data_IF_642226197350
#
_entry.id   IF_642226197350
#
_cell.length_a   1.000
_cell.length_b   1.000
_cell.length_c   1.000
_cell.angle_alpha   90.00
_cell.angle_beta   90.00
_cell.angle_gamma   90.00
#
_symmetry.space_group_name_H-M   'P 1'
#
loop_
_entity.id
_entity.type
_entity.pdbx_description
1 polymer ?
#
# COMPACT_ATOMS: atom_id res chain seq x y z
N UNK A 1 -4.17 -27.15 -19.58
CA UNK A 1 -3.88 -26.63 -18.60
C UNK A 1 -4.24 -26.98 -17.53
N UNK A 2 -2.62 -27.52 -16.36
CA UNK A 2 -3.24 -27.83 -15.35
C UNK A 2 -3.76 -26.45 -14.49
N UNK A 3 -4.75 -26.78 -13.59
CA UNK A 3 -5.54 -25.78 -12.63
C UNK A 3 -4.76 -26.16 -11.31
N UNK A 4 -4.13 -25.24 -10.93
CA UNK A 4 -3.71 -25.12 -9.84
C UNK A 4 -5.21 -23.93 -8.87
N UNK A 5 -5.13 -24.79 -8.14
CA UNK A 5 -6.79 -24.15 -6.97
C UNK A 5 -5.85 -23.01 -6.10
N UNK A 6 -6.29 -21.91 -5.88
CA UNK A 6 -5.54 -20.96 -4.57
C UNK A 6 -6.38 -20.78 -3.78
N UNK A 7 -6.43 -20.84 -2.52
CA UNK A 7 -7.01 -20.35 -1.22
C UNK A 7 -6.18 -18.91 -0.36
N UNK A 8 -7.12 -18.44 -0.54
CA UNK A 8 -6.46 -16.78 0.66
C UNK A 8 -7.13 -16.69 1.90
N UNK A 9 -6.45 -16.25 3.10
CA UNK A 9 -6.96 -16.42 4.17
C UNK A 9 -7.78 -14.62 4.19
N UNK A 10 -8.52 -14.58 5.05
CA UNK A 10 -9.39 -13.22 5.09
C UNK A 10 -9.20 -12.19 4.98
N UNK A 11 -7.49 -12.23 5.78
CA UNK A 11 -6.58 -11.39 5.78
C UNK A 11 -5.95 -11.41 5.12
N UNK A 12 -5.51 -10.44 3.95
CA UNK A 12 -4.51 -11.13 3.14
C UNK A 12 -3.41 -10.35 3.19
N UNK A 13 -2.93 -9.81 4.13
CA UNK A 13 -1.54 -9.30 4.29
C UNK A 13 -1.38 -8.88 5.68
N UNK A 14 0.30 -8.95 6.25
CA UNK A 14 1.07 -9.13 7.14
C UNK A 14 0.93 -10.32 7.69
N UNK A 15 1.47 -10.38 9.25
CA UNK A 15 1.63 -11.35 10.21
C UNK A 15 0.49 -12.08 10.26
N UNK A 16 0.11 -13.87 9.95
CA UNK A 16 -0.90 -14.65 9.92
C UNK A 16 -1.77 -14.62 8.84
N UNK A 17 -1.59 -13.92 7.90
CA UNK A 17 -1.67 -13.97 6.44
C UNK A 17 -1.38 -15.34 5.51
N UNK A 18 -1.87 -16.03 4.96
CA UNK A 18 -1.23 -17.09 4.25
C UNK A 18 -2.45 -17.00 3.05
N UNK A 19 -1.71 -18.27 1.87
CA UNK A 19 -2.60 -18.61 0.88
C UNK A 19 -1.80 -19.81 0.93
N UNK A 20 -3.05 -21.30 0.35
CA UNK A 20 -2.77 -22.36 -0.13
C UNK A 20 -3.33 -22.61 -1.17
N UNK A 21 -2.60 -23.70 -1.76
CA UNK A 21 -2.47 -24.06 -3.04
C UNK A 21 -2.88 -25.80 -3.16
N UNK A 22 -3.92 -25.87 -4.16
CA UNK A 22 -3.73 -27.47 -4.50
C UNK A 22 -3.87 -27.64 -5.89
N UNK A 23 -3.12 -29.29 -6.46
CA UNK A 23 -3.18 -29.01 -7.78
C UNK A 23 -2.45 -30.38 -8.18
N UNK A 24 -1.62 -30.55 -9.56
CA UNK A 24 -0.74 -32.14 -9.67
C UNK A 24 0.25 -31.89 -9.26
N UNK A 25 1.11 -30.78 -9.01
CA UNK A 25 2.04 -30.57 -8.18
C UNK A 25 2.31 -30.38 -6.72
N UNK A 26 0.91 -30.67 -6.06
CA UNK A 26 0.82 -31.20 -4.95
C UNK A 26 0.22 -30.35 -3.69
N UNK A 27 0.23 -30.37 -2.84
CA UNK A 27 -0.51 -28.98 -2.22
C UNK A 27 0.21 -29.16 -0.94
N UNK A 28 0.06 -27.17 -0.89
CA UNK A 28 0.58 -26.55 0.02
C UNK A 28 0.28 -25.76 1.17
N UNK A 29 0.92 -24.96 1.59
CA UNK A 29 0.40 -23.69 2.52
C UNK A 29 1.48 -22.78 3.00
N UNK A 30 1.66 -21.75 2.62
CA UNK A 30 2.53 -20.41 2.90
C UNK A 30 1.96 -19.42 3.70
N UNK A 31 2.32 -19.14 5.07
CA UNK A 31 1.84 -18.41 6.01
C UNK A 31 2.70 -16.96 6.21
N UNK A 32 2.48 -16.07 6.16
CA UNK A 32 3.76 -14.87 7.16
C UNK A 32 3.53 -15.47 8.24
N UNK A 33 4.70 -15.21 8.70
CA UNK A 33 5.01 -15.36 10.53
C UNK A 33 5.43 -13.97 10.71
N UNK A 34 6.03 -13.08 10.03
CA UNK A 34 6.78 -11.94 10.11
C UNK A 34 6.57 -11.12 9.30
N UNK A 35 6.48 -9.65 9.80
CA UNK A 35 6.34 -9.01 8.59
C UNK A 35 6.99 -7.79 8.91
N UNK A 36 8.06 -7.27 8.86
CA UNK A 36 8.83 -5.56 9.80
C UNK A 36 8.59 -4.84 8.32
N UNK A 37 8.08 -3.69 8.44
CA UNK A 37 7.95 -2.61 7.24
C UNK A 37 9.08 -2.22 6.68
N UNK A 38 8.93 -2.32 5.12
CA UNK A 38 10.71 -1.73 4.66
C UNK A 38 12.13 -2.51 5.41
N UNK A 39 11.95 -3.95 5.64
CA UNK A 39 12.90 -4.36 6.11
C UNK A 39 13.07 -6.06 5.66
N UNK A 40 11.57 -6.72 6.66
CA UNK A 40 11.36 -8.21 6.05
C UNK A 40 10.53 -8.84 5.96
N UNK A 41 10.18 -10.25 5.53
CA UNK A 41 9.29 -10.69 5.53
C UNK A 41 9.46 -12.28 5.44
N UNK A 42 9.27 -12.78 6.84
CA UNK A 42 9.50 -14.36 7.48
C UNK A 42 8.13 -14.94 7.07
N UNK A 43 8.58 -16.10 5.78
CA UNK A 43 6.93 -17.51 5.30
C UNK A 43 7.63 -18.39 5.95
N UNK A 44 6.77 -19.11 6.13
CA UNK A 44 6.82 -20.66 6.46
C UNK A 44 5.95 -21.10 5.85
N UNK A 45 6.42 -22.35 4.89
CA UNK A 45 5.53 -23.12 4.41
C UNK A 45 5.84 -24.47 4.53
N UNK A 46 4.61 -25.31 3.93
CA UNK A 46 4.42 -26.81 4.51
C UNK A 46 3.94 -27.20 2.77
N UNK A 47 4.87 -28.05 2.44
CA UNK A 47 4.69 -28.63 1.25
C UNK A 47 4.83 -30.12 1.16
N UNK A 48 3.50 -30.65 1.13
CA UNK A 48 3.46 -32.13 1.61
C UNK A 48 4.27 -32.77 2.98
N UNK A 49 3.76 -31.54 4.12
CA UNK A 49 4.69 -32.16 5.04
C UNK A 49 5.67 -31.51 5.02
N UNK A 50 6.49 -31.19 3.91
CA UNK A 50 7.84 -30.73 4.17
C UNK A 50 8.19 -28.78 4.58
N UNK A 51 8.46 -28.73 5.80
CA UNK A 51 8.43 -27.48 6.25
C UNK A 51 9.47 -26.76 5.66
N UNK A 52 9.62 -25.96 5.43
CA UNK A 52 10.57 -24.28 5.03
C UNK A 52 10.00 -23.04 5.46
N UNK A 53 11.11 -22.23 5.42
CA UNK A 53 11.19 -21.03 6.24
C UNK A 53 11.72 -20.29 5.38
N UNK A 54 11.46 -19.15 4.43
CA UNK A 54 11.85 -17.93 3.36
C UNK A 54 11.73 -16.98 4.06
N UNK A 55 12.96 -16.01 4.05
CA UNK A 55 13.00 -14.78 4.61
C UNK A 55 13.07 -13.83 3.41
N UNK A 56 12.77 -12.96 3.26
CA UNK A 56 12.59 -11.78 2.34
C UNK A 56 13.72 -10.73 3.51
N UNK A 57 14.44 -10.34 2.69
CA UNK A 57 14.86 -8.64 3.27
C UNK A 57 15.17 -7.97 2.14
N UNK A 58 14.79 -6.26 3.00
CA UNK A 58 14.60 -5.65 2.11
C UNK A 58 15.55 -4.27 2.52
N UNK A 59 16.62 -4.05 1.35
CA UNK A 59 17.26 -3.20 1.53
C UNK A 59 17.21 -2.18 1.09
N UNK A 60 17.71 -0.41 1.32
CA UNK A 60 17.89 0.49 0.38
C UNK A 60 18.66 0.68 0.15
N UNK A 61 18.93 1.01 -1.52
CA UNK A 61 19.60 1.43 -2.73
C UNK A 61 20.20 2.96 -3.19
N UNK A 62 20.60 2.66 -3.70
CA UNK A 62 20.70 4.32 -4.68
C UNK A 62 19.14 3.97 -6.12
N UNK A 63 18.73 4.16 -6.06
CA UNK A 63 17.09 4.06 -7.01
C UNK A 63 16.84 3.00 -7.08
N UNK A 64 16.72 2.42 -5.79
CA UNK A 64 15.33 1.30 -5.68
C UNK A 64 15.88 0.93 -4.25
N UNK A 65 15.28 -0.59 -4.35
CA UNK A 65 15.05 -1.54 -3.24
C UNK A 65 15.61 -2.50 -3.32
N UNK A 66 17.60 -3.49 -2.92
CA UNK A 66 17.84 -4.42 -3.01
C UNK A 66 16.74 -5.74 -2.44
N UNK A 67 16.16 -6.77 -2.84
CA UNK A 67 15.69 -7.81 -2.25
C UNK A 67 16.28 -9.16 -2.41
N UNK A 68 16.37 -9.55 -1.17
CA UNK A 68 17.39 -10.85 -1.05
C UNK A 68 16.31 -11.54 -0.35
N UNK A 69 16.39 -13.00 -1.09
CA UNK A 69 15.45 -13.89 -0.79
C UNK A 69 16.32 -15.53 -0.01
N UNK A 70 15.76 -15.70 1.06
CA UNK A 70 16.64 -16.78 1.46
C UNK A 70 15.90 -17.97 2.12
N UNK A 71 15.89 -19.16 1.46
CA UNK A 71 15.24 -20.43 2.48
C UNK A 71 15.78 -21.75 2.51
N UNK A 72 15.26 -21.51 3.52
CA UNK A 72 16.03 -23.09 4.66
C UNK A 72 14.90 -23.99 4.91
N UNK A 73 15.13 -25.25 4.81
CA UNK A 73 13.95 -26.41 5.06
C UNK A 73 14.38 -27.55 5.11
N UNK A 74 13.53 -28.37 5.31
CA UNK A 74 13.50 -30.32 4.96
C UNK A 74 12.76 -30.64 3.58
N UNK A 75 13.29 -31.58 2.90
CA UNK A 75 13.08 -32.10 2.17
C UNK A 75 12.81 -33.38 1.74
N UNK A 76 11.95 -33.72 1.45
CA UNK A 76 11.56 -35.28 1.52
C UNK A 76 12.45 -35.86 0.31
N UNK A 77 12.61 -37.49 1.13
CA UNK A 77 13.56 -38.31 0.67
C UNK A 77 13.25 -38.28 -1.10
N UNK A 78 11.99 -38.03 -1.59
CA UNK A 78 12.26 -38.42 -3.20
C UNK A 78 12.35 -36.94 -4.12
N UNK A 79 12.11 -35.91 -3.38
CA UNK A 79 12.64 -34.88 -3.79
C UNK A 79 13.82 -34.27 -3.64
N UNK A 80 14.48 -34.99 -2.70
CA UNK A 80 16.39 -35.11 -2.57
C UNK A 80 17.28 -35.90 -3.51
N UNK A 81 16.46 -36.80 -3.78
CA UNK A 81 16.47 -37.85 -5.24
C UNK A 81 16.66 -37.00 -5.97
N UNK A 82 15.67 -36.87 -6.80
CA UNK A 82 14.94 -35.54 -7.89
C UNK A 82 16.30 -34.33 -7.95
N UNK A 83 16.33 -33.76 -7.17
CA UNK A 83 17.19 -33.29 -6.93
C UNK A 83 18.76 -32.87 -7.18
N UNK A 84 18.97 -34.00 -6.65
CA UNK A 84 20.36 -34.84 -6.91
C UNK A 84 20.59 -35.31 -8.37
N UNK A 85 19.62 -35.76 -9.08
CA UNK A 85 19.83 -36.32 -10.60
C UNK A 85 19.83 -34.51 -11.67
N UNK A 86 19.22 -33.63 -10.98
CA UNK A 86 19.38 -32.09 -11.61
C UNK A 86 19.96 -31.17 -11.25
N UNK A 87 20.94 -32.19 -10.35
CA UNK A 87 22.70 -30.77 -10.44
C UNK A 87 22.64 -30.31 -9.16
N UNK A 88 21.77 -30.90 -8.18
CA UNK A 88 21.31 -30.81 -6.57
C UNK A 88 20.70 -29.65 -6.38
N UNK A 89 20.16 -29.73 -5.17
CA UNK A 89 19.36 -29.40 -4.20
C UNK A 89 19.31 -27.50 -4.14
N UNK A 90 21.00 -27.14 -4.34
CA UNK A 90 20.49 -25.88 -4.02
C UNK A 90 20.66 -25.27 -5.81
N UNK A 91 21.05 -26.05 -6.64
CA UNK A 91 20.72 -25.71 -7.92
C UNK A 91 19.21 -25.26 -8.78
N UNK A 92 18.66 -26.98 -8.34
CA UNK A 92 16.68 -26.38 -8.15
C UNK A 92 16.07 -25.71 -7.52
N UNK A 93 16.56 -25.41 -6.04
CA UNK A 93 15.96 -24.40 -5.21
C UNK A 93 16.20 -22.97 -5.85
N UNK A 94 17.89 -22.98 -6.08
CA UNK A 94 18.25 -21.47 -6.35
C UNK A 94 17.18 -21.23 -7.49
N UNK A 95 17.47 -22.26 -8.52
CA UNK A 95 16.24 -21.72 -10.12
C UNK A 95 14.74 -21.13 -9.75
N UNK A 96 14.58 -22.11 -9.04
CA UNK A 96 12.77 -21.67 -8.89
C UNK A 96 12.90 -20.11 -7.73
N UNK A 97 14.16 -19.88 -7.06
CA UNK A 97 13.94 -18.59 -5.89
C UNK A 97 14.15 -17.58 -7.15
N UNK A 98 14.92 -17.68 -8.11
CA UNK A 98 15.19 -16.63 -9.01
C UNK A 98 14.28 -16.49 -10.40
N UNK A 99 13.00 -17.36 -10.42
CA UNK A 99 12.41 -17.26 -10.81
C UNK A 99 11.42 -16.37 -10.32
N UNK A 100 11.21 -16.67 -8.87
CA UNK A 100 10.32 -15.89 -8.38
C UNK A 100 10.60 -14.24 -8.05
N UNK A 101 12.19 -14.01 -7.75
CA UNK A 101 12.60 -12.82 -7.91
C UNK A 101 12.32 -12.35 -9.39
N UNK A 102 12.24 -12.94 -10.64
CA UNK A 102 11.86 -12.26 -11.56
C UNK A 102 11.16 -11.52 -12.25
N UNK A 103 9.66 -13.13 -11.11
CA UNK A 103 8.37 -12.65 -11.42
C UNK A 103 8.05 -11.83 -10.67
N UNK A 104 8.63 -11.46 -9.61
CA UNK A 104 8.14 -10.32 -8.25
C UNK A 104 8.41 -8.88 -9.46
N UNK A 105 9.68 -9.21 -9.55
CA UNK A 105 10.43 -7.36 -10.75
C UNK A 105 9.43 -7.00 -11.23
N UNK A 106 9.05 -8.14 -12.76
CA UNK A 106 8.45 -8.00 -13.50
C UNK A 106 6.74 -7.78 -13.03
N UNK A 107 6.40 -8.14 -11.81
CA UNK A 107 4.65 -7.52 -11.03
C UNK A 107 5.03 -5.95 -11.24
N UNK A 108 6.00 -5.62 -10.56
CA UNK A 108 6.61 -4.53 -9.65
C UNK A 108 6.66 -3.48 -10.88
N UNK A 109 7.24 -3.65 -12.24
CA UNK A 109 7.72 -3.20 -13.39
C UNK A 109 6.03 -3.13 -13.61
N UNK A 110 5.20 -3.66 -13.94
CA UNK A 110 4.44 -4.07 -14.66
C UNK A 110 3.11 -2.81 -14.02
N UNK A 111 2.78 -2.83 -12.29
CA UNK A 111 2.42 -1.71 -11.78
C UNK A 111 2.51 -0.41 -11.87
N UNK A 112 3.94 -0.51 -11.60
CA UNK A 112 4.87 1.06 -12.26
C UNK A 112 4.70 1.41 -13.25
N UNK A 113 4.78 0.75 -14.20
CA UNK A 113 4.10 1.56 -15.71
C UNK A 113 2.67 1.66 -15.92
N UNK A 114 2.04 0.51 -15.17
CA UNK A 114 0.42 0.76 -15.37
C UNK A 114 -0.49 1.73 -14.85
N UNK A 115 -0.31 3.13 -15.33
CA UNK A 115 -1.17 3.80 -14.48
C UNK A 115 -1.84 5.31 -16.04
N UNK A 116 -3.00 5.54 -15.33
CA UNK A 116 -3.54 6.81 -16.53
C UNK A 116 -3.84 7.99 -15.10
N UNK A 117 -3.64 8.75 -15.74
CA UNK A 117 -4.12 10.60 -15.50
C UNK A 117 -5.30 11.26 -16.24
N UNK A 118 -6.34 11.16 -15.66
CA UNK A 118 -7.49 12.40 -16.52
C UNK A 118 -7.64 13.28 -15.60
N UNK A 119 -7.98 14.28 -16.51
CA UNK A 119 -8.10 15.66 -16.37
C UNK A 119 -10.21 15.72 -16.13
N UNK A 120 -10.75 16.26 -15.49
CA UNK A 120 -11.95 16.22 -14.94
C UNK A 120 -12.54 17.61 -14.89
N UNK A 121 -11.52 18.80 -15.22
CA UNK A 121 -11.74 19.80 -15.12
C UNK A 121 -12.28 20.74 -14.05
N UNK A 122 -12.86 21.64 -14.15
CA UNK A 122 -13.41 22.59 -12.85
C UNK A 122 -14.44 21.67 -12.73
N UNK A 123 -14.33 21.23 -11.10
CA UNK A 123 -15.95 20.75 -10.35
C UNK A 123 -16.21 21.86 -9.15
N UNK A 124 -17.56 21.90 -9.10
CA UNK A 124 -17.78 21.98 -7.19
C UNK A 124 -17.93 20.78 -6.42
N UNK A 125 -17.05 21.53 -5.36
CA UNK A 125 -17.47 20.48 -4.34
C UNK A 125 -17.74 21.20 -3.12
N UNK A 126 -19.31 20.70 -2.97
CA UNK A 126 -20.12 20.54 -1.26
C UNK A 126 -19.25 20.66 -0.06
N UNK A 127 -19.50 21.53 0.86
CA UNK A 127 -18.60 21.74 2.02
C UNK A 127 -18.93 20.58 2.70
N UNK A 128 -18.13 20.46 3.77
CA UNK A 128 -19.07 19.35 4.47
C UNK A 128 -18.06 19.48 6.22
N UNK A 129 -18.34 19.00 7.85
CA UNK A 129 -18.06 19.22 8.61
C UNK A 129 -17.00 17.72 8.34
N UNK A 130 -15.96 17.74 9.25
CA UNK A 130 -14.55 16.49 9.31
C UNK A 130 -14.00 16.54 9.97
N UNK A 131 -13.69 15.20 10.96
CA UNK A 131 -12.69 14.90 11.43
C UNK A 131 -11.41 15.02 11.01
N UNK A 132 -10.26 15.64 11.52
CA UNK A 132 -9.36 15.57 11.05
C UNK A 132 -8.08 14.89 12.09
N UNK A 133 -6.78 14.52 11.66
CA UNK A 133 -5.62 13.89 12.60
C UNK A 133 -4.30 14.80 11.71
N UNK A 134 -3.81 15.68 12.29
CA UNK A 134 -2.76 16.28 11.41
C UNK A 134 -1.56 15.68 12.20
N UNK A 135 -0.41 15.76 10.75
CA UNK A 135 0.66 14.35 11.02
C UNK A 135 1.72 15.29 9.96
N UNK A 136 2.96 15.73 10.81
CA UNK A 136 4.10 15.73 9.81
C UNK A 136 5.13 14.43 9.90
N UNK A 137 5.10 14.18 8.14
CA UNK A 137 5.86 12.64 7.88
C UNK A 137 6.66 12.61 6.43
N UNK A 138 7.61 11.57 6.49
CA UNK A 138 7.79 11.81 5.28
C UNK A 138 7.56 11.57 3.94
N UNK A 139 7.54 12.01 2.58
CA UNK A 139 6.80 11.53 1.36
C UNK A 139 6.67 10.27 1.34
N UNK A 140 7.58 9.45 1.50
CA UNK A 140 7.66 7.94 1.58
C UNK A 140 7.22 7.06 2.67
N UNK A 141 6.72 8.09 3.74
CA UNK A 141 5.71 7.25 4.61
C UNK A 141 4.15 7.29 4.59
N UNK A 142 4.01 8.53 3.76
CA UNK A 142 2.33 8.98 3.69
C UNK A 142 1.81 7.92 3.67
N UNK A 143 1.45 7.09 2.65
CA UNK A 143 0.36 5.88 2.60
C UNK A 143 0.41 5.05 4.00
N UNK A 144 1.55 4.88 4.22
CA UNK A 144 1.23 4.28 5.73
C UNK A 144 1.00 4.90 6.83
N UNK A 145 1.02 5.82 7.47
CA UNK A 145 0.45 6.52 8.10
C UNK A 145 -0.94 6.82 7.49
N UNK A 146 -1.08 7.06 6.72
CA UNK A 146 -3.10 7.48 6.11
C UNK A 146 -3.36 6.38 6.21
N UNK A 147 -3.12 4.76 5.68
CA UNK A 147 -3.59 3.91 6.05
C UNK A 147 -3.80 3.00 7.72
N UNK A 148 -3.19 3.64 8.68
CA UNK A 148 -3.26 3.61 9.93
C UNK A 148 -4.22 4.76 10.98
N UNK A 149 -4.16 5.98 9.93
CA UNK A 149 -5.15 6.92 10.49
C UNK A 149 -6.53 6.84 10.17
N UNK A 150 -6.84 6.66 8.96
CA UNK A 150 -7.89 6.34 8.48
C UNK A 150 -8.86 5.48 9.21
N UNK A 151 -8.36 4.13 10.04
CA UNK A 151 -9.11 3.21 10.47
C UNK A 151 -8.77 3.88 11.85
N UNK A 152 -8.20 4.50 12.83
CA UNK A 152 -7.78 5.35 14.08
C UNK A 152 -9.88 6.37 13.75
N UNK A 153 -9.89 7.56 12.74
CA UNK A 153 -10.81 7.87 12.99
C UNK A 153 -11.90 7.26 12.50
N UNK A 154 -12.17 6.15 12.25
CA UNK A 154 -13.13 5.42 12.31
C UNK A 154 -13.45 4.85 13.37
N UNK A 155 -11.92 4.32 14.05
CA UNK A 155 -12.56 3.88 15.24
C UNK A 155 -13.31 5.42 16.61
N UNK A 156 -12.40 5.58 16.30
CA UNK A 156 -13.03 6.99 17.13
C UNK A 156 -14.39 7.81 16.92
N UNK A 157 -14.98 7.83 15.93
CA UNK A 157 -16.17 8.28 15.23
C UNK A 157 -16.92 6.56 15.95
N UNK A 158 -17.03 5.86 15.59
CA UNK A 158 -17.57 4.15 16.44
C UNK A 158 -17.80 4.76 17.70
N UNK A 159 -16.68 4.87 18.50
CA UNK A 159 -17.05 5.07 19.67
C UNK A 159 -17.77 6.02 20.22
N UNK A 160 -17.57 7.05 20.01
CA UNK A 160 -18.41 7.98 20.25
C UNK A 160 -20.10 8.54 19.08
N UNK A 161 -20.05 7.16 18.25
CA UNK A 161 -21.53 7.55 18.07
C UNK A 161 -21.74 8.45 17.01
N UNK A 162 -20.28 9.37 15.97
CA UNK A 162 -20.74 9.55 15.06
C UNK A 162 -20.59 9.34 13.63
N UNK A 163 -21.57 10.11 13.22
CA UNK A 163 -22.38 9.61 11.77
C UNK A 163 -21.24 10.08 10.98
N UNK A 164 -20.76 8.91 9.99
CA UNK A 164 -19.74 9.01 9.12
C UNK A 164 -20.49 9.72 7.84
N UNK A 165 -20.16 10.54 6.89
CA UNK A 165 -21.03 11.04 5.81
C UNK A 165 -20.16 11.08 4.54
N UNK A 166 -19.12 10.65 4.44
CA UNK A 166 -18.62 10.23 3.08
C UNK A 166 -17.09 9.58 3.36
N UNK A 167 -16.50 9.65 1.93
CA UNK A 167 -15.30 8.82 2.22
C UNK A 167 -14.18 9.92 2.83
N UNK A 168 -13.08 9.20 3.27
CA UNK A 168 -11.93 9.78 3.31
C UNK A 168 -11.24 10.31 2.88
N UNK A 169 -10.46 11.42 3.17
CA UNK A 169 -9.39 12.20 2.16
C UNK A 169 -8.08 13.24 3.06
N UNK A 170 -7.11 13.32 2.57
CA UNK A 170 -6.05 14.22 2.55
C UNK A 170 -6.03 15.04 2.35
N UNK A 171 -5.63 16.47 2.95
CA UNK A 171 -5.13 18.01 2.80
C UNK A 171 -3.86 17.76 3.25
N UNK A 172 -3.18 18.23 1.74
CA UNK A 172 -1.90 18.46 2.03
C UNK A 172 -1.71 19.68 2.35
N UNK A 173 -1.31 20.31 4.04
CA UNK A 173 -1.02 21.29 4.54
C UNK A 173 0.17 22.15 4.04
N UNK A 174 1.44 21.72 4.17
CA UNK A 174 2.13 21.95 3.65
C UNK A 174 3.30 20.51 2.67
N UNK A 175 4.16 20.96 2.00
CA UNK A 175 5.37 19.91 1.38
C UNK A 175 6.25 20.64 1.37
N UNK A 176 7.19 20.17 1.77
CA UNK A 176 8.59 20.57 1.36
C UNK A 176 9.80 19.06 0.78
N UNK A 177 9.50 19.49 -0.89
CA UNK A 177 10.21 18.83 -1.59
C UNK A 177 11.58 18.40 -1.17
N UNK A 178 12.59 19.53 -0.57
CA UNK A 178 13.79 19.53 -0.61
C UNK A 178 14.51 18.85 0.79
N UNK A 179 13.44 18.38 1.73
CA UNK A 179 13.36 17.58 2.97
C UNK A 179 12.61 16.23 2.45
N UNK A 180 12.26 16.13 1.48
CA UNK A 180 10.90 14.71 1.10
C UNK A 180 10.13 14.75 2.34
N UNK A 181 9.19 15.76 3.19
CA UNK A 181 8.58 15.89 4.54
C UNK A 181 7.23 16.90 4.05
N UNK A 182 6.35 16.56 4.81
CA UNK A 182 5.10 16.93 4.20
C UNK A 182 4.12 17.02 5.36
N UNK A 183 3.62 17.95 5.93
CA UNK A 183 2.28 18.43 6.78
C UNK A 183 0.93 17.94 6.05
N UNK A 184 0.59 17.03 6.62
CA UNK A 184 -1.07 16.20 6.70
C UNK A 184 -1.64 16.11 7.29
N UNK A 185 -3.20 16.42 6.91
CA UNK A 185 -4.39 16.59 7.73
C UNK A 185 -5.15 15.25 6.68
N UNK A 186 -5.12 13.88 7.87
CA UNK A 186 -6.37 12.72 7.37
C UNK A 186 -7.31 13.08 7.98
N UNK A 187 -8.42 12.92 7.07
CA UNK A 187 -9.90 13.36 7.37
C UNK A 187 -10.91 13.15 7.13
N UNK A 188 -12.04 12.64 8.22
CA UNK A 188 -13.09 12.03 8.15
C UNK A 188 -14.28 12.72 7.87
N UNK A 189 -15.56 12.74 6.65
CA UNK A 189 -16.87 13.67 7.03
C UNK A 189 -17.12 12.85 7.44
N UNK A 190 -18.14 13.90 8.17
CA UNK A 190 -19.16 13.62 9.15
C UNK A 190 -20.00 14.59 9.06
N UNK A 191 -21.46 14.20 9.57
CA UNK A 191 -22.85 14.50 9.18
C UNK A 191 -23.00 15.88 9.73
N UNK A 192 -22.84 16.02 11.29
CA UNK A 192 -23.01 17.07 12.03
C UNK A 192 -21.31 17.45 12.89
N UNK A 193 -21.40 19.19 12.84
CA UNK A 193 -20.05 19.61 13.68
C UNK A 193 -20.16 19.09 15.12
N UNK A 194 -19.13 18.96 15.58
CA UNK A 194 -19.00 18.29 17.46
C UNK A 194 -17.70 18.63 17.75
N UNK A 195 -18.08 19.34 18.66
CA UNK A 195 -17.10 19.22 19.92
C UNK A 195 -15.83 18.54 20.28
N UNK A 196 -14.77 18.79 20.02
CA UNK A 196 -13.76 18.12 20.64
C UNK A 196 -13.29 18.59 21.71
N UNK A 197 -12.85 17.44 22.84
CA UNK A 197 -11.78 18.25 24.38
C UNK A 197 -10.51 18.78 23.61
N UNK A 198 -10.64 19.83 24.90
CA UNK A 198 -8.66 20.33 24.85
C UNK A 198 -8.13 19.91 24.64
N UNK A 199 -6.93 19.78 24.02
CA UNK A 199 -5.93 18.67 23.91
C UNK A 199 -6.12 17.92 23.08
N UNK A 200 -7.40 17.31 22.74
CA UNK A 200 -7.51 16.14 21.31
C UNK A 200 -6.79 16.60 20.30
N UNK A 201 -6.10 14.98 19.81
CA UNK A 201 -5.47 14.85 18.93
C UNK A 201 -5.83 14.96 17.60
N UNK A 202 -7.52 14.60 18.18
CA UNK A 202 -8.64 14.80 16.39
C UNK A 202 -9.62 15.74 16.79
N UNK A 203 -9.66 16.61 15.62
CA UNK A 203 -10.02 17.86 16.04
C UNK A 203 -11.07 18.22 14.51
N UNK A 204 -12.46 18.15 15.26
CA UNK A 204 -13.55 18.72 14.12
C UNK A 204 -13.24 20.17 13.46
N UNK A 205 -13.45 19.95 11.91
CA UNK A 205 -13.09 21.39 11.32
C UNK A 205 -14.42 21.16 10.14
N UNK A 206 -14.55 22.42 9.91
CA UNK A 206 -15.40 22.69 8.29
C UNK A 206 -14.71 22.85 7.37
N UNK A 207 -15.02 22.43 5.79
CA UNK A 207 -14.48 22.79 4.38
C UNK A 207 -15.34 23.08 4.26
N UNK A 208 -15.60 24.84 3.66
CA UNK A 208 -16.34 25.11 2.61
C UNK A 208 -17.13 24.56 1.81
N UNK A 209 -17.56 25.01 1.07
CA UNK A 209 -18.16 25.04 -1.04
C UNK A 209 -17.07 25.45 -1.30
N UNK A 210 -16.44 24.88 -2.16
CA UNK A 210 -15.18 25.11 -3.08
C UNK A 210 -15.15 24.54 -4.75
N UNK A 211 -14.67 25.76 -5.32
CA UNK A 211 -14.59 25.07 -6.70
C UNK A 211 -12.76 24.53 -7.15
N UNK A 212 -12.82 24.06 -8.10
CA UNK A 212 -11.58 23.34 -7.82
C UNK A 212 -10.82 22.24 -9.07
N UNK A 213 -9.79 22.84 -9.71
CA UNK A 213 -9.76 21.11 -10.95
C UNK A 213 -9.22 19.93 -10.32
N UNK A 214 -10.27 18.90 -10.88
CA UNK A 214 -10.38 18.02 -10.16
C UNK A 214 -9.35 16.32 -11.57
N UNK A 215 -8.39 16.67 -10.67
CA UNK A 215 -7.40 14.66 -12.00
C UNK A 215 -7.77 13.74 -11.10
N UNK A 216 -7.82 12.59 -11.91
CA UNK A 216 -8.02 10.83 -11.47
C UNK A 216 -7.00 10.58 -11.52
N UNK A 217 -5.79 9.93 -10.81
CA UNK A 217 -5.27 8.85 -10.70
C UNK A 217 -5.68 7.59 -10.81
N UNK A 218 -5.30 7.02 -11.71
CA UNK A 218 -5.49 5.29 -11.45
C UNK A 218 -4.16 4.74 -11.82
N UNK A 219 -4.01 3.87 -10.76
CA UNK A 219 -2.89 2.79 -10.94
C UNK A 219 -2.04 3.31 -9.19
N UNK A 220 -0.56 3.01 -9.00
CA UNK A 220 0.18 3.40 -7.98
C UNK A 220 0.00 4.71 -7.86
N UNK A 221 0.37 4.90 -6.34
CA UNK A 221 -0.01 6.67 -5.78
C UNK A 221 1.64 7.30 -6.07
N UNK A 222 2.62 6.22 -5.82
CA UNK A 222 4.00 6.66 -6.41
C UNK A 222 3.91 8.44 -8.01
N UNK A 223 2.88 7.86 -8.80
CA UNK A 223 2.28 9.01 -9.75
C UNK A 223 1.73 10.23 -9.55
N UNK A 224 1.73 9.64 -8.11
CA UNK A 224 0.41 11.47 -7.82
C UNK A 224 1.46 12.64 -7.71
N UNK A 225 2.82 12.79 -8.40
CA UNK A 225 3.23 14.10 -9.20
C UNK A 225 2.81 14.57 -10.46
N UNK A 226 2.37 12.96 -11.25
CA UNK A 226 2.10 13.96 -12.48
C UNK A 226 0.82 13.99 -13.01
N UNK A 227 -0.24 13.61 -11.62
CA UNK A 227 -1.43 13.65 -11.38
C UNK A 227 -1.99 15.80 -11.37
N UNK A 228 -1.01 15.50 -10.29
CA UNK A 228 -0.38 17.23 -9.99
C UNK A 228 -0.75 18.10 -11.44
N UNK A 229 0.41 17.81 -11.58
CA UNK A 229 1.20 18.45 -13.34
C UNK A 229 0.01 18.71 -13.89
N UNK A 230 -0.72 17.09 -14.30
CA UNK A 230 -1.60 17.66 -14.89
C UNK A 230 -2.48 18.58 -14.50
N UNK A 231 -3.36 18.50 -13.48
CA UNK A 231 -3.87 19.66 -13.14
C UNK A 231 -3.33 20.79 -13.37
N UNK A 232 -2.06 21.29 -12.72
CA UNK A 232 -1.36 23.05 -13.00
C UNK A 232 -1.39 23.08 -14.67
N UNK A 233 -1.17 21.97 -15.47
CA UNK A 233 -1.13 22.13 -17.13
C UNK A 233 -2.65 22.77 -17.43
N UNK A 234 -3.62 22.37 -16.66
CA UNK A 234 -4.84 22.78 -16.87
C UNK A 234 -5.18 23.66 -16.37
N UNK A 235 -4.95 24.28 -15.38
CA UNK A 235 -4.93 25.81 -14.93
C UNK A 235 -4.38 26.80 -15.78
N UNK A 236 -2.97 26.41 -16.28
CA UNK A 236 -2.18 27.48 -16.75
C UNK A 236 -3.00 27.37 -18.59
N UNK A 237 -3.29 26.67 -19.11
CA UNK A 237 -3.70 26.52 -20.28
C UNK A 237 -5.03 27.29 -20.39
N UNK A 238 -6.00 27.05 -19.34
CA UNK A 238 -7.31 27.70 -19.13
C UNK A 238 -7.73 29.18 -18.51
N UNK A 239 -5.98 30.07 -18.37
CA UNK A 239 -5.98 31.13 -17.56
C UNK A 239 -6.45 30.90 -16.57
N UNK A 240 -6.93 29.78 -15.70
CA UNK A 240 -7.39 29.86 -14.41
C UNK A 240 -6.65 30.45 -13.23
N UNK A 241 -6.75 31.32 -12.27
CA UNK A 241 -6.13 31.37 -10.74
C UNK A 241 -5.83 29.78 -10.22
N UNK A 242 -4.39 29.81 -9.70
CA UNK A 242 -4.70 28.71 -8.88
C UNK A 242 -5.06 29.68 -7.43
N UNK A 243 -6.23 29.89 -6.86
CA UNK A 243 -6.31 29.46 -5.66
C UNK A 243 -5.52 28.92 -4.35
N UNK A 244 -4.21 29.86 -3.76
CA UNK A 244 -3.50 29.35 -2.96
C UNK A 244 -4.36 28.88 -1.42
N UNK A 245 -5.62 29.12 -1.37
CA UNK A 245 -6.33 28.36 -0.53
C UNK A 245 -6.57 27.21 -0.49
N UNK A 246 -6.14 26.03 -0.07
CA UNK A 246 -5.81 24.97 0.16
C UNK A 246 -7.06 23.48 -0.65
N UNK A 247 -5.96 22.84 -0.47
CA UNK A 247 -6.14 21.41 -1.25
C UNK A 247 -7.21 20.43 -0.50
#
# INVERSE_FOLDING_TARGET
SESIELYYSKNTSGAGSYFSWSGTEGEGKTTVFSSIENDSIVQKTDLDGALSETVWKLKDTIGGTKVICISKGEMSFSNKLHSFLNGGVNKVIGRKLELSLKNLNRSLDYELNTYSVSSNGVVFKKGCYYLKHIINTKLSRLNYNVKILIPYLINFSNQNQIIISGKPFVIYNSIDESKEITNISVCLPIKRRIFTSSGSDIICSELEGYTSVKTTLYGDYSHRKKAWKKAKDYINKNRETEEKSIP
#
